data_IF_398798293173
#
_entry.id   IF_398798293173
#
_cell.length_a   1.000
_cell.length_b   1.000
_cell.length_c   1.000
_cell.angle_alpha   90.00
_cell.angle_beta   90.00
_cell.angle_gamma   90.00
#
_symmetry.space_group_name_H-M   'P 1'
#
loop_
_entity.id
_entity.type
_entity.pdbx_description
1 polymer ?
#
# COMPACT_ATOMS: atom_id res chain seq x y z
N UNK A 1 -4.82 4.49 18.34
CA UNK A 1 -3.19 3.91 18.32
C UNK A 1 -2.47 5.32 18.96
N UNK A 2 -2.73 4.95 20.35
CA UNK A 2 -1.68 6.05 21.01
C UNK A 2 -0.31 5.49 20.99
N UNK A 3 0.49 6.23 19.88
CA UNK A 3 2.00 6.43 19.30
C UNK A 3 2.79 6.38 20.57
N UNK A 4 3.45 5.43 21.36
CA UNK A 4 4.24 5.78 22.46
C UNK A 4 5.85 6.09 22.30
N UNK A 5 5.73 6.88 21.00
CA UNK A 5 7.34 6.76 20.44
C UNK A 5 7.57 8.57 20.62
N UNK A 6 8.97 8.70 20.74
CA UNK A 6 9.70 9.35 21.29
C UNK A 6 8.89 11.18 20.07
N UNK A 7 9.27 10.30 18.93
CA UNK A 7 9.32 10.80 17.83
C UNK A 7 8.17 11.68 17.30
N UNK A 8 6.83 10.80 17.82
CA UNK A 8 5.40 11.70 17.97
C UNK A 8 5.53 12.89 18.71
N UNK A 9 5.88 13.08 20.03
CA UNK A 9 6.29 14.64 20.93
C UNK A 9 7.42 15.37 19.78
N UNK A 10 8.28 14.57 19.56
CA UNK A 10 9.35 15.60 18.66
C UNK A 10 8.66 16.44 17.48
N UNK A 11 7.47 15.40 16.55
CA UNK A 11 6.94 15.69 15.42
C UNK A 11 5.60 16.36 16.02
N UNK A 12 5.33 17.00 17.15
CA UNK A 12 3.70 17.12 17.80
C UNK A 12 4.14 18.67 18.13
N UNK A 13 5.27 18.70 18.41
CA UNK A 13 5.43 19.62 19.89
C UNK A 13 4.93 19.07 21.36
N UNK A 14 5.53 20.14 22.70
CA UNK A 14 5.45 20.05 23.75
C UNK A 14 3.80 19.48 23.77
N UNK A 15 2.78 20.23 23.20
CA UNK A 15 1.37 20.15 23.58
C UNK A 15 0.76 19.10 23.32
N UNK A 16 1.69 18.00 22.98
CA UNK A 16 0.82 16.81 22.27
C UNK A 16 0.17 15.81 23.62
N UNK A 17 1.08 15.72 24.66
CA UNK A 17 0.96 15.73 25.77
C UNK A 17 -0.13 15.90 26.50
N UNK A 18 -0.80 17.19 26.56
CA UNK A 18 -1.92 18.04 26.87
C UNK A 18 -3.31 16.81 26.06
N UNK A 19 -3.34 16.79 25.00
CA UNK A 19 -4.95 15.56 24.68
C UNK A 19 -4.24 14.23 24.95
N UNK A 20 -3.43 13.70 25.95
CA UNK A 20 -3.62 12.34 26.41
C UNK A 20 -4.54 12.49 27.63
N UNK A 21 -5.61 11.64 27.52
CA UNK A 21 -6.50 11.58 28.40
C UNK A 21 -5.99 11.37 29.84
N UNK A 22 -4.95 10.89 29.93
CA UNK A 22 -4.14 10.44 31.55
C UNK A 22 -2.90 10.89 31.48
N UNK A 23 -2.84 11.67 32.81
CA UNK A 23 -1.45 12.61 32.86
C UNK A 23 -0.08 11.00 33.21
N UNK A 24 -0.54 10.53 33.71
CA UNK A 24 0.28 8.60 33.91
C UNK A 24 0.72 8.26 32.92
N UNK A 25 0.07 8.26 32.08
CA UNK A 25 -0.05 7.58 30.50
C UNK A 25 0.98 8.49 29.81
N UNK A 26 0.91 10.25 30.33
CA UNK A 26 1.88 10.96 29.12
C UNK A 26 3.11 11.44 30.19
N UNK A 27 2.63 10.99 30.97
CA UNK A 27 4.39 11.02 31.98
C UNK A 27 4.94 9.95 31.49
N UNK A 28 4.70 9.00 30.91
CA UNK A 28 5.41 7.27 30.96
C UNK A 28 5.51 7.43 29.42
N UNK A 29 5.05 8.25 28.55
CA UNK A 29 5.50 8.88 27.27
C UNK A 29 5.87 9.64 27.11
N UNK A 30 6.18 10.20 28.10
CA UNK A 30 7.68 11.60 28.03
C UNK A 30 8.67 10.72 28.36
N UNK A 31 8.97 10.11 29.41
CA UNK A 31 10.11 9.05 29.64
C UNK A 31 10.40 8.25 28.59
N UNK A 32 9.53 7.48 28.08
CA UNK A 32 10.13 6.57 27.13
C UNK A 32 10.69 7.52 25.68
N UNK A 33 9.99 8.44 25.73
CA UNK A 33 10.41 9.98 24.82
C UNK A 33 11.52 9.92 24.68
N UNK A 34 11.95 10.75 26.39
CA UNK A 34 13.75 11.20 26.42
C UNK A 34 14.46 10.11 26.31
N UNK A 35 14.28 8.95 26.71
CA UNK A 35 15.25 7.91 26.66
C UNK A 35 15.69 7.86 25.11
N UNK A 36 14.42 7.53 24.78
CA UNK A 36 14.50 7.05 23.30
C UNK A 36 15.22 7.85 22.02
N UNK A 37 15.04 9.73 23.01
CA UNK A 37 15.77 10.88 21.81
C UNK A 37 17.04 11.17 22.85
N UNK A 38 17.80 10.34 23.82
CA UNK A 38 18.94 10.45 24.18
C UNK A 38 19.28 9.01 23.80
N UNK A 39 18.97 7.84 23.37
CA UNK A 39 19.34 6.81 22.66
C UNK A 39 19.77 7.54 20.90
N UNK A 40 18.34 7.89 20.78
CA UNK A 40 18.96 8.40 18.85
C UNK A 40 19.47 9.50 18.70
N UNK A 41 19.49 10.64 19.56
CA UNK A 41 19.86 11.65 18.91
C UNK A 41 21.11 12.40 19.44
N UNK A 42 21.79 11.63 21.30
CA UNK A 42 22.82 12.16 21.20
C UNK A 42 24.30 11.47 20.98
N UNK A 43 23.64 10.32 20.31
CA UNK A 43 24.74 9.61 19.96
C UNK A 43 24.55 9.61 18.31
N UNK A 44 26.15 10.46 17.87
CA UNK A 44 26.41 10.42 16.64
C UNK A 44 26.20 9.49 15.71
N UNK A 45 25.43 9.54 14.72
CA UNK A 45 25.12 8.94 13.08
C UNK A 45 26.47 8.96 12.35
N UNK A 46 27.43 8.62 12.45
CA UNK A 46 29.13 8.80 11.92
C UNK A 46 28.90 7.54 11.20
N UNK A 47 28.35 7.29 9.84
CA UNK A 47 28.65 6.34 8.81
C UNK A 47 29.42 7.05 7.58
N UNK A 48 30.19 6.44 6.96
CA UNK A 48 30.55 7.49 6.00
C UNK A 48 30.27 6.19 5.07
N UNK A 49 29.49 5.34 5.07
CA UNK A 49 29.24 4.31 3.77
C UNK A 49 28.37 4.84 3.13
N UNK A 50 28.73 4.79 1.92
CA UNK A 50 27.42 5.52 0.92
C UNK A 50 25.70 5.31 0.73
N UNK A 51 25.47 3.74 1.27
CA UNK A 51 24.15 3.82 2.07
C UNK A 51 23.61 4.92 2.63
N UNK A 52 24.49 5.48 3.18
CA UNK A 52 23.82 6.04 4.76
C UNK A 52 22.80 7.88 3.83
N UNK A 53 23.61 8.16 2.73
CA UNK A 53 22.94 9.05 1.99
C UNK A 53 21.62 9.04 1.53
N UNK A 54 21.56 7.30 0.90
CA UNK A 54 20.43 7.28 0.22
C UNK A 54 18.88 7.03 1.35
N UNK A 55 18.86 6.37 2.59
CA UNK A 55 18.29 6.15 3.18
C UNK A 55 18.38 7.56 4.17
N UNK A 56 18.94 8.27 4.61
CA UNK A 56 18.82 9.61 5.38
C UNK A 56 17.67 10.39 4.30
N UNK A 57 18.10 10.17 2.96
CA UNK A 57 17.29 10.77 2.13
C UNK A 57 15.53 10.01 2.31
N UNK A 58 15.22 8.98 2.27
CA UNK A 58 14.49 8.64 3.13
C UNK A 58 13.56 8.88 4.21
N UNK A 59 14.56 9.24 4.91
CA UNK A 59 14.18 9.68 6.51
C UNK A 59 13.53 11.64 6.16
N UNK A 60 14.40 12.00 5.85
CA UNK A 60 13.43 13.36 5.28
C UNK A 60 12.37 13.55 4.57
N UNK A 61 12.19 12.38 3.92
CA UNK A 61 11.00 12.44 2.87
C UNK A 61 9.87 11.78 4.23
N UNK A 62 10.26 11.07 4.77
CA UNK A 62 9.35 10.33 5.62
C UNK A 62 8.83 11.24 6.72
N UNK A 63 9.37 12.55 7.60
CA UNK A 63 9.35 13.08 8.10
C UNK A 63 8.60 14.24 7.80
N UNK A 64 8.76 14.50 6.76
CA UNK A 64 8.06 15.61 5.93
C UNK A 64 6.63 15.69 5.82
N UNK A 65 6.34 13.92 5.12
CA UNK A 65 4.83 13.22 4.79
C UNK A 65 4.55 12.99 6.31
N UNK A 66 5.02 13.03 7.29
CA UNK A 66 4.50 13.18 8.80
C UNK A 66 3.78 14.02 9.33
N UNK A 67 5.10 15.61 9.04
CA UNK A 67 4.69 16.70 9.22
C UNK A 67 3.77 17.09 8.48
N UNK A 68 3.27 16.73 7.44
CA UNK A 68 2.71 17.35 6.52
C UNK A 68 0.92 16.65 6.97
N UNK A 69 0.76 15.48 6.95
CA UNK A 69 -0.04 14.26 7.18
C UNK A 69 -0.64 15.47 8.41
N UNK A 70 0.01 15.50 9.64
CA UNK A 70 -0.57 16.25 11.15
C UNK A 70 -1.33 17.64 10.24
N UNK A 71 -1.44 18.13 9.87
CA UNK A 71 -1.05 19.32 9.19
C UNK A 71 -2.87 19.08 8.83
N UNK A 72 -2.74 17.99 7.84
CA UNK A 72 -4.23 17.90 7.09
C UNK A 72 -5.28 17.03 8.09
N UNK A 73 -4.67 16.66 9.06
CA UNK A 73 -5.49 15.72 10.32
C UNK A 73 -6.32 17.00 11.00
N UNK A 74 -5.61 18.17 11.46
CA UNK A 74 -6.00 19.11 12.13
C UNK A 74 -7.28 19.82 11.48
N UNK A 75 -6.74 20.04 10.16
CA UNK A 75 -7.44 20.66 9.05
C UNK A 75 -9.04 19.26 9.09
N UNK A 76 -8.99 17.91 8.58
CA UNK A 76 -10.15 16.99 8.46
C UNK A 76 -10.87 16.88 9.77
N UNK A 77 -9.96 16.67 10.79
CA UNK A 77 -10.80 16.53 12.14
C UNK A 77 -11.88 17.58 12.72
N UNK A 78 -11.30 18.74 11.83
CA UNK A 78 -12.40 19.96 11.75
C UNK A 78 -13.66 19.92 11.05
N UNK A 79 -14.10 18.87 10.30
CA UNK A 79 -14.69 18.64 9.08
C UNK A 79 -15.67 17.73 9.16
N UNK A 80 -15.81 16.74 10.24
CA UNK A 80 -16.61 15.89 10.62
C UNK A 80 -16.90 14.60 10.21
N UNK A 81 -17.11 15.07 8.48
CA UNK A 81 -17.44 13.76 7.79
C UNK A 81 -16.47 12.78 7.31
N UNK A 82 -15.45 13.02 7.10
CA UNK A 82 -14.48 11.92 6.82
C UNK A 82 -13.90 10.54 8.04
N UNK A 83 -14.37 10.76 8.79
CA UNK A 83 -14.30 9.94 9.73
C UNK A 83 -15.09 8.45 10.27
N UNK A 84 -15.18 7.65 9.20
CA UNK A 84 -15.62 6.01 9.82
C UNK A 84 -14.80 5.64 10.93
N UNK A 85 -15.18 5.36 12.07
CA UNK A 85 -14.03 4.72 13.22
C UNK A 85 -13.62 3.22 12.25
N UNK A 86 -14.07 2.79 11.59
CA UNK A 86 -14.48 1.53 11.28
C UNK A 86 -13.10 0.97 10.21
N UNK A 87 -12.76 2.35 9.89
CA UNK A 87 -11.43 2.18 8.71
C UNK A 87 -10.12 2.58 8.88
N UNK A 88 -8.80 3.31 8.80
CA UNK A 88 -7.93 3.86 8.97
C UNK A 88 -7.74 4.95 8.85
N UNK A 89 -8.24 5.74 10.14
CA UNK A 89 -8.39 7.33 10.32
C UNK A 89 -7.01 7.93 10.19
N UNK A 90 -5.83 7.79 9.89
CA UNK A 90 -4.59 8.12 9.12
C UNK A 90 -4.39 8.04 7.81
N UNK A 91 -4.94 7.00 7.57
CA UNK A 91 -4.52 7.31 5.65
C UNK A 91 -5.20 8.11 4.26
N UNK A 92 -6.38 9.35 5.08
CA UNK A 92 -6.56 10.48 4.35
C UNK A 92 -6.16 11.71 4.75
N UNK A 93 -5.45 11.85 5.73
CA UNK A 93 -4.36 12.81 5.65
C UNK A 93 -3.04 12.09 5.06
N UNK A 94 -2.66 11.27 5.31
CA UNK A 94 -1.32 10.47 4.23
C UNK A 94 -1.47 10.11 3.32
N UNK A 95 -2.33 10.21 2.82
CA UNK A 95 -2.49 10.48 0.96
C UNK A 95 -2.68 11.61 0.58
N UNK A 96 -3.35 12.89 1.58
CA UNK A 96 -2.77 14.50 1.38
C UNK A 96 -1.30 14.89 1.07
N UNK A 97 -1.14 14.43 1.89
CA UNK A 97 0.47 15.16 2.43
C UNK A 97 1.66 14.09 1.29
N UNK A 98 1.05 12.47 0.74
CA UNK A 98 1.96 12.22 -0.49
C UNK A 98 1.79 13.26 -1.18
N UNK A 99 0.49 13.07 -1.74
CA UNK A 99 0.35 13.98 -3.24
C UNK A 99 0.84 15.70 -2.89
N UNK A 100 1.00 16.36 -1.79
CA UNK A 100 1.58 17.60 -2.09
C UNK A 100 3.24 16.94 -1.51
N UNK A 101 3.51 16.15 -1.18
CA UNK A 101 5.01 15.82 -1.48
C UNK A 101 5.64 15.52 -2.53
N UNK A 102 4.89 14.44 -3.37
CA UNK A 102 5.19 14.21 -4.48
C UNK A 102 5.10 15.25 -5.48
N UNK A 103 4.24 16.39 -5.59
CA UNK A 103 4.33 17.18 -6.57
C UNK A 103 5.28 18.35 -5.96
N UNK A 104 5.84 18.60 -4.74
CA UNK A 104 7.01 19.56 -4.74
C UNK A 104 8.07 18.82 -3.80
N UNK A 105 8.26 17.36 -4.58
CA UNK A 105 9.48 16.89 -3.87
C UNK A 105 10.56 17.65 -3.81
N UNK A 106 11.10 18.68 -5.08
CA UNK A 106 12.13 19.49 -5.20
C UNK A 106 12.41 20.78 -3.74
N UNK A 107 11.18 21.09 -3.53
CA UNK A 107 11.07 22.13 -2.58
C UNK A 107 11.89 21.45 -1.09
N UNK A 108 11.08 20.27 -1.04
CA UNK A 108 11.79 19.60 0.21
C UNK A 108 13.14 18.81 0.21
N UNK A 109 13.84 19.31 -0.79
CA UNK A 109 15.19 18.79 -0.31
C UNK A 109 15.89 19.57 0.29
N UNK A 110 16.37 18.82 1.09
CA UNK A 110 17.47 19.00 2.24
C UNK A 110 19.06 18.66 1.42
N UNK A 111 19.62 19.62 1.14
CA UNK A 111 21.18 19.28 1.68
C UNK A 111 21.84 19.10 2.94
N UNK A 112 22.86 18.13 2.75
CA UNK A 112 23.22 18.25 4.82
C UNK A 112 24.78 17.70 4.20
N UNK A 113 25.37 18.71 5.08
CA UNK A 113 26.70 17.94 5.32
C UNK A 113 26.79 16.91 5.76
N UNK A 114 28.01 15.58 5.54
CA UNK A 114 28.14 14.46 6.23
C UNK A 114 27.78 14.02 7.93
N UNK A 115 27.95 15.01 8.44
CA UNK A 115 27.58 14.91 9.89
C UNK A 115 26.36 15.61 10.56
N UNK A 116 25.02 14.92 10.71
CA UNK A 116 23.84 15.72 11.09
C UNK A 116 23.47 14.53 12.48
N UNK A 117 22.96 15.60 13.62
CA UNK A 117 21.83 14.54 14.44
C UNK A 117 20.52 14.51 13.93
N UNK A 118 19.84 13.48 14.33
CA UNK A 118 18.44 13.46 13.94
C UNK A 118 17.78 14.83 14.02
N UNK A 119 17.97 15.62 15.58
CA UNK A 119 17.36 16.64 16.49
C UNK A 119 17.45 17.31 15.15
N UNK A 120 18.69 18.05 14.47
CA UNK A 120 18.97 19.22 13.80
C UNK A 120 17.92 18.77 12.70
N UNK A 121 17.99 17.84 11.80
CA UNK A 121 17.66 17.32 11.31
C UNK A 121 15.93 17.32 11.22
N UNK A 122 15.24 16.83 12.01
CA UNK A 122 14.17 17.03 12.45
C UNK A 122 13.50 18.41 12.50
N UNK A 123 14.00 19.62 13.21
CA UNK A 123 14.44 20.70 13.60
C UNK A 123 14.06 21.83 11.92
N UNK A 124 15.01 21.01 11.06
CA UNK A 124 15.12 21.66 9.48
C UNK A 124 13.84 21.03 8.52
N UNK A 125 13.40 19.99 8.94
CA UNK A 125 12.85 19.33 8.00
C UNK A 125 11.33 20.49 9.10
N UNK A 126 11.18 20.53 9.54
CA UNK A 126 10.06 21.08 10.56
C UNK A 126 9.65 22.36 10.18
N UNK A 127 11.29 23.38 9.96
CA UNK A 127 11.10 24.52 10.01
C UNK A 127 10.40 24.86 7.93
N UNK A 128 11.02 23.89 7.73
CA UNK A 128 11.09 24.12 5.91
C UNK A 128 9.50 23.76 5.79
N UNK A 129 8.64 22.58 6.09
CA UNK A 129 7.45 21.87 6.06
C UNK A 129 6.72 23.35 6.57
N UNK A 130 6.98 24.10 7.52
CA UNK A 130 5.84 25.42 8.43
C UNK A 130 6.39 26.81 7.33
N UNK A 131 7.24 26.57 6.65
CA UNK A 131 7.36 27.91 5.89
C UNK A 131 6.25 27.59 4.67
N UNK A 132 6.91 26.08 3.87
CA UNK A 132 5.97 25.75 3.14
C UNK A 132 4.66 26.35 3.51
N UNK A 133 4.13 25.91 4.42
CA UNK A 133 2.44 26.05 5.07
C UNK A 133 2.27 27.28 5.32
N UNK A 134 3.53 28.01 5.33
CA UNK A 134 3.00 29.28 5.77
C UNK A 134 2.49 30.15 4.08
N UNK A 135 3.43 29.69 3.10
CA UNK A 135 3.48 30.43 2.10
C UNK A 135 2.29 29.35 0.93
N UNK A 136 1.58 28.56 1.42
CA UNK A 136 1.29 27.59 0.96
C UNK A 136 -0.42 27.86 1.60
N UNK A 137 -1.77 28.01 0.66
CA UNK A 137 -2.94 27.65 1.88
C UNK A 137 -3.21 26.41 2.03
N UNK A 138 -2.69 25.32 2.80
CA UNK A 138 -2.90 23.83 2.84
C UNK A 138 -4.46 24.02 3.29
N UNK A 139 -5.67 23.43 2.28
CA UNK A 139 -6.93 23.08 2.74
C UNK A 139 -6.92 22.09 1.85
N UNK A 140 -7.42 21.24 2.88
CA UNK A 140 -7.94 19.91 1.99
C UNK A 140 -8.92 19.86 0.64
N UNK A 141 -8.59 20.30 -0.72
CA UNK A 141 -9.08 20.35 -1.61
C UNK A 141 -10.24 19.30 -1.34
N UNK A 142 -11.82 19.70 -1.65
CA UNK A 142 -12.93 18.97 -1.73
C UNK A 142 -12.58 17.62 -2.07
N UNK A 143 -11.84 16.82 -1.79
CA UNK A 143 -11.41 15.25 -2.15
C UNK A 143 -12.39 14.28 -1.43
N UNK A 144 -13.67 14.74 -2.62
CA UNK A 144 -14.82 13.48 -2.33
C UNK A 144 -13.96 12.11 -2.57
N UNK A 145 -13.98 11.16 -2.46
CA UNK A 145 -13.66 9.60 -2.50
C UNK A 145 -15.20 9.22 -2.93
N UNK A 146 -15.51 8.02 -3.86
CA UNK A 146 -16.72 7.68 -3.82
C UNK A 146 -16.69 6.45 -3.26
N UNK A 147 -17.76 5.93 -1.98
CA UNK A 147 -17.81 5.40 -1.26
C UNK A 147 -18.08 4.01 -1.82
N UNK A 148 -17.56 2.85 -1.61
CA UNK A 148 -18.59 1.50 -1.84
C UNK A 148 -19.22 0.94 -0.23
N UNK A 149 -19.60 -0.49 -0.53
CA UNK A 149 -20.40 -1.32 0.78
C UNK A 149 -19.29 -2.15 1.01
N UNK A 150 -18.49 -2.37 0.68
CA UNK A 150 -17.04 -3.21 0.69
C UNK A 150 -15.91 -2.62 1.63
N UNK A 151 -15.58 -2.85 2.49
CA UNK A 151 -14.38 -2.96 2.96
C UNK A 151 -13.48 -3.79 2.72
N UNK A 152 -12.16 -2.55 2.35
CA UNK A 152 -11.03 -3.34 1.98
C UNK A 152 -9.95 -2.96 2.36
N UNK A 153 -8.82 -3.63 2.09
CA UNK A 153 -7.38 -3.53 2.64
C UNK A 153 -6.49 -3.81 1.25
N UNK A 154 -5.25 -3.03 1.37
CA UNK A 154 -4.35 -3.27 0.06
C UNK A 154 -3.11 -2.96 1.05
N UNK A 155 -2.16 -4.02 0.61
CA UNK A 155 -0.65 -4.47 1.09
C UNK A 155 0.12 -4.04 -0.26
N UNK A 156 1.35 -3.38 -0.07
CA UNK A 156 2.08 -3.20 -1.16
C UNK A 156 3.52 -3.38 -0.58
N UNK A 157 4.02 -4.21 -1.60
CA UNK A 157 5.36 -4.75 -1.42
C UNK A 157 6.55 -4.24 -2.40
N UNK A 158 7.31 -3.69 -2.33
CA UNK A 158 8.07 -3.00 -2.67
C UNK A 158 9.73 -3.73 -2.39
N UNK A 159 10.63 -4.20 -3.86
CA UNK A 159 12.09 -4.70 -3.63
C UNK A 159 12.96 -4.24 -4.91
N UNK A 160 13.93 -3.84 -4.78
CA UNK A 160 14.97 -3.56 -5.94
C UNK A 160 15.63 -4.97 -6.11
N UNK A 161 15.38 -5.88 -5.35
CA UNK A 161 15.82 -7.60 -5.97
C UNK A 161 14.77 -8.29 -6.68
N UNK A 162 13.56 -7.90 -6.81
CA UNK A 162 12.63 -8.68 -7.39
C UNK A 162 12.15 -9.73 -6.18
N UNK A 163 11.81 -10.92 -6.52
CA UNK A 163 11.24 -11.85 -6.17
C UNK A 163 12.87 -12.73 -5.47
N UNK A 164 14.10 -12.00 -5.30
CA UNK A 164 15.24 -12.22 -4.48
C UNK A 164 15.20 -11.96 -3.12
N UNK A 165 14.11 -10.88 -2.90
CA UNK A 165 14.28 -10.15 -1.26
C UNK A 165 13.94 -11.28 -0.49
N UNK A 166 13.24 -12.13 -0.77
CA UNK A 166 12.54 -13.07 0.17
C UNK A 166 13.66 -14.05 1.00
N UNK A 167 14.91 -14.29 -0.01
CA UNK A 167 16.49 -15.30 0.11
C UNK A 167 17.36 -14.86 1.15
N UNK A 168 17.68 -15.53 1.51
CA UNK A 168 18.38 -15.53 3.15
C UNK A 168 20.14 -14.85 2.77
N UNK A 169 20.65 -15.76 1.27
CA UNK A 169 22.31 -15.30 1.03
C UNK A 169 22.35 -14.72 -0.09
N UNK A 170 22.07 -13.88 -0.30
CA UNK A 170 22.40 -13.13 -1.83
C UNK A 170 23.05 -11.55 -1.33
N UNK A 171 24.20 -11.25 -2.02
CA UNK A 171 24.84 -10.70 -2.20
C UNK A 171 24.81 -9.32 -3.54
N UNK A 172 23.73 -9.08 -3.49
CA UNK A 172 23.33 -7.61 -4.51
C UNK A 172 24.45 -6.54 -4.64
N UNK A 173 25.27 -6.53 -5.65
CA UNK A 173 26.45 -5.38 -6.04
C UNK A 173 25.51 -4.30 -6.23
N UNK A 174 26.42 -2.92 -5.34
CA UNK A 174 26.70 -2.27 -5.25
C UNK A 174 25.29 -0.96 -4.78
N UNK A 175 24.22 -1.71 -4.66
CA UNK A 175 22.91 -0.65 -4.80
C UNK A 175 22.55 -0.52 -2.94
N UNK A 176 22.59 0.58 -1.98
CA UNK A 176 22.20 1.00 -1.05
C UNK A 176 20.99 0.07 -0.31
N UNK A 177 20.09 0.28 -1.27
CA UNK A 177 18.34 -0.18 -0.97
C UNK A 177 18.46 -1.28 -1.38
N UNK A 178 18.92 -2.07 -2.12
CA UNK A 178 19.06 -3.66 -2.66
C UNK A 178 17.69 -5.02 -2.08
N UNK A 179 17.82 -4.90 -0.91
CA UNK A 179 17.15 -5.31 0.41
C UNK A 179 16.30 -4.59 1.49
N UNK A 180 16.57 -3.64 1.60
CA UNK A 180 15.78 -2.39 2.26
C UNK A 180 16.94 -2.95 3.10
N UNK A 181 17.69 -4.03 3.48
CA UNK A 181 18.60 -3.95 4.71
C UNK A 181 18.70 -3.11 6.26
N UNK A 182 18.77 -1.66 5.38
CA UNK A 182 20.17 -0.97 6.17
C UNK A 182 18.79 -0.24 7.14
N UNK A 183 17.32 -0.25 6.80
CA UNK A 183 16.29 0.51 8.06
C UNK A 183 16.38 0.31 9.34
N UNK A 184 17.12 0.18 10.15
CA UNK A 184 17.10 -0.53 11.13
C UNK A 184 18.17 0.12 11.42
N UNK A 185 19.19 0.89 11.07
CA UNK A 185 20.04 2.15 11.68
C UNK A 185 19.67 3.40 11.76
N UNK A 186 18.62 3.62 11.49
CA UNK A 186 17.56 5.13 11.52
C UNK A 186 16.43 4.24 12.04
N UNK A 187 15.70 2.89 12.61
CA UNK A 187 14.53 2.56 13.41
C UNK A 187 13.37 3.02 11.82
N UNK A 188 13.67 3.04 11.13
CA UNK A 188 12.88 3.57 9.92
C UNK A 188 11.43 3.24 10.15
N UNK A 189 11.36 1.93 10.12
CA UNK A 189 9.89 1.64 10.40
C UNK A 189 8.99 2.68 11.51
N UNK A 190 9.94 2.36 12.60
CA UNK A 190 9.23 3.15 13.72
C UNK A 190 8.63 4.82 13.08
N UNK A 191 9.24 5.10 12.22
CA UNK A 191 8.81 6.71 11.53
C UNK A 191 8.24 6.42 10.30
N UNK A 192 8.00 5.29 9.78
CA UNK A 192 6.90 5.14 8.32
C UNK A 192 5.89 4.30 9.14
N UNK A 193 5.13 4.51 10.24
CA UNK A 193 4.02 4.13 10.58
C UNK A 193 3.12 4.66 10.22
N UNK A 194 2.43 5.62 9.87
CA UNK A 194 1.35 6.13 9.25
C UNK A 194 0.99 4.99 7.30
N UNK A 195 2.38 4.63 7.57
CA UNK A 195 2.53 3.33 6.21
C UNK A 195 2.19 2.39 6.50
N UNK A 196 1.56 2.01 7.68
CA UNK A 196 2.05 0.32 8.41
C UNK A 196 3.09 -0.49 8.20
N UNK A 197 4.26 0.34 7.86
CA UNK A 197 4.96 -0.09 7.05
C UNK A 197 5.91 -1.33 8.57
N UNK A 198 6.67 -2.68 7.36
CA UNK A 198 6.97 -3.44 7.93
C UNK A 198 7.95 -4.01 7.02
N UNK A 199 9.17 -4.86 7.42
CA UNK A 199 9.80 -5.62 6.53
C UNK A 199 9.57 -7.08 6.32
N UNK A 200 8.69 -7.71 5.84
CA UNK A 200 8.53 -9.36 5.63
C UNK A 200 9.66 -9.48 4.63
N UNK A 201 10.30 -10.36 5.44
CA UNK A 201 11.08 -11.81 5.18
C UNK A 201 10.96 -13.62 5.51
N UNK A 202 10.76 -14.23 4.54
CA UNK A 202 10.40 -15.36 4.86
C UNK A 202 10.98 -16.55 5.31
N UNK A 203 12.02 -15.78 6.25
CA UNK A 203 12.46 -17.15 7.50
C UNK A 203 11.96 -16.14 9.01
N UNK A 204 11.67 -16.53 9.54
CA UNK A 204 11.40 -15.97 11.14
C UNK A 204 12.69 -15.36 12.05
N UNK A 205 14.05 -16.32 11.61
CA UNK A 205 15.09 -16.03 12.06
C UNK A 205 15.43 -14.59 11.29
N UNK A 206 15.23 -14.15 10.22
CA UNK A 206 15.92 -12.49 9.57
C UNK A 206 15.72 -11.34 10.37
N UNK A 207 14.36 -11.40 11.32
CA UNK A 207 14.05 -10.35 12.00
C UNK A 207 15.53 -10.14 12.91
N UNK A 208 15.82 -10.94 13.48
CA UNK A 208 17.00 -10.64 14.35
C UNK A 208 18.30 -10.83 13.60
N UNK A 209 18.61 -11.27 12.72
CA UNK A 209 19.42 -11.04 11.72
C UNK A 209 19.49 -9.78 10.99
N UNK A 210 18.79 -9.15 10.75
CA UNK A 210 18.51 -7.66 10.21
C UNK A 210 18.72 -7.68 8.88
N UNK A 211 18.31 -8.81 7.90
CA UNK A 211 18.80 -9.16 6.78
C UNK A 211 17.89 -8.78 5.55
N UNK A 212 17.08 -7.39 5.57
CA UNK A 212 16.23 -7.09 5.00
C UNK A 212 15.06 -7.79 4.09
N UNK A 213 14.30 -7.53 3.17
CA UNK A 213 13.10 -7.82 2.80
C UNK A 213 12.24 -7.34 1.91
N UNK A 214 11.01 -7.66 1.17
CA UNK A 214 10.42 -6.63 1.18
C UNK A 214 9.99 -5.23 2.22
N UNK A 215 9.98 -3.96 1.65
CA UNK A 215 9.46 -2.95 2.06
C UNK A 215 7.76 -3.64 1.88
N UNK A 216 7.09 -2.91 2.93
CA UNK A 216 5.45 -3.37 2.62
C UNK A 216 5.06 -1.66 3.25
N UNK A 217 4.26 -1.72 2.74
CA UNK A 217 3.25 -0.43 2.91
C UNK A 217 1.71 -1.10 3.02
N UNK A 218 1.08 -1.48 3.80
CA UNK A 218 -0.71 -1.30 4.29
C UNK A 218 -1.32 -0.36 4.63
N UNK A 219 -0.97 0.96 5.19
CA UNK A 219 -1.43 2.01 5.68
C UNK A 219 -2.78 1.89 6.53
N UNK A 220 -2.61 0.46 7.29
CA UNK A 220 -3.23 -0.05 8.34
C UNK A 220 -2.66 -0.33 9.60
N UNK A 221 -3.05 -0.90 10.26
CA UNK A 221 -2.19 -1.51 11.60
C UNK A 221 -1.76 -2.99 11.35
N UNK A 222 -0.27 -3.24 11.31
CA UNK A 222 -0.46 -4.33 11.21
C UNK A 222 -0.53 -5.46 11.36
N UNK A 223 -0.55 -6.50 10.66
CA UNK A 223 -1.79 -7.74 11.52
C UNK A 223 -0.69 -8.98 12.09
N UNK A 224 -0.64 -8.21 13.11
CA UNK A 224 0.35 -8.80 14.98
C UNK A 224 -0.30 -10.46 15.17
N UNK A 225 0.31 -11.44 15.56
CA UNK A 225 -0.86 -12.61 15.43
C UNK A 225 -1.39 -12.21 17.18
N UNK A 226 -2.84 -12.45 16.75
CA UNK A 226 -4.00 -12.31 17.51
C UNK A 226 -4.12 -10.64 17.60
N UNK A 227 -3.97 -9.77 17.13
CA UNK A 227 -4.49 -8.12 17.06
C UNK A 227 -5.41 -8.05 16.00
N UNK A 228 -6.34 -7.04 16.09
CA UNK A 228 -7.44 -6.69 15.31
C UNK A 228 -7.07 -6.09 14.08
N UNK A 229 -7.19 -6.66 12.77
CA UNK A 229 -7.25 -6.08 11.50
C UNK A 229 -8.22 -5.20 11.12
N UNK A 230 -7.77 -3.70 11.22
CA UNK A 230 -8.59 -3.20 10.38
C UNK A 230 -8.83 -2.76 8.57
N UNK A 231 -9.86 -2.90 7.91
CA UNK A 231 -9.87 -2.51 6.42
C UNK A 231 -9.49 -1.06 6.28
N UNK A 232 -8.42 -0.44 5.02
CA UNK A 232 -8.04 0.60 5.07
C UNK A 232 -9.31 1.51 4.78
N UNK A 233 -10.21 1.56 4.08
CA UNK A 233 -11.69 1.75 3.35
C UNK A 233 -12.53 1.35 2.76
N UNK A 234 -13.50 1.49 2.67
CA UNK A 234 -14.40 0.98 1.78
C UNK A 234 -14.44 2.03 0.59
N UNK A 235 -13.33 2.76 0.17
CA UNK A 235 -13.70 3.35 -1.13
C UNK A 235 -12.21 3.12 -2.04
N UNK A 236 -12.55 2.30 -3.45
CA UNK A 236 -11.70 1.49 -4.48
C UNK A 236 -11.11 3.05 -5.06
N UNK A 237 -11.61 3.95 -5.40
CA UNK A 237 -11.16 5.06 -5.92
C UNK A 237 -10.16 6.15 -4.97
N UNK A 238 -10.06 6.16 -3.63
CA UNK A 238 -9.30 6.19 -2.33
C UNK A 238 -8.00 5.38 -2.19
N UNK A 239 -8.42 4.15 -2.80
CA UNK A 239 -7.32 2.90 -2.65
C UNK A 239 -6.68 3.40 -3.55
N UNK A 240 -6.95 3.24 -5.17
CA UNK A 240 -6.45 3.20 -6.06
C UNK A 240 -5.21 4.39 -6.18
N UNK A 241 -5.78 5.69 -5.91
CA UNK A 241 -5.30 7.02 -5.85
C UNK A 241 -4.12 7.01 -4.53
N UNK A 242 -4.28 6.29 -3.35
CA UNK A 242 -3.04 5.93 -2.56
C UNK A 242 -2.32 4.93 -3.14
N UNK A 243 -2.28 4.23 -3.66
CA UNK A 243 -1.12 3.02 -3.92
C UNK A 243 -0.49 4.10 -5.22
N UNK A 244 -0.81 4.66 -5.96
CA UNK A 244 -0.25 5.94 -6.97
C UNK A 244 0.49 7.06 -6.32
N UNK A 245 -0.01 7.18 -5.35
CA UNK A 245 1.01 8.38 -4.73
C UNK A 245 1.95 7.99 -2.98
N UNK A 246 1.65 6.06 -3.18
CA UNK A 246 2.62 5.42 -2.06
C UNK A 246 3.82 5.11 -3.36
N UNK A 247 3.73 4.66 -4.45
CA UNK A 247 4.48 4.01 -5.49
C UNK A 247 5.41 5.47 -6.15
N UNK A 248 4.53 6.60 -6.03
CA UNK A 248 5.28 8.08 -6.31
C UNK A 248 6.64 8.22 -5.10
N UNK A 249 6.01 8.16 -3.79
CA UNK A 249 6.77 8.47 -2.91
C UNK A 249 8.19 7.56 -2.70
N UNK A 250 8.01 6.21 -2.77
CA UNK A 250 8.87 5.32 -2.31
C UNK A 250 10.00 5.47 -3.11
N UNK A 251 11.59 5.57 -2.88
CA UNK A 251 12.52 4.93 -4.29
C UNK A 251 13.01 3.28 -4.08
N UNK A 252 12.27 2.84 -3.38
CA UNK A 252 12.21 1.54 -3.75
C UNK A 252 11.40 1.05 -4.58
N UNK A 253 11.83 0.06 -5.63
CA UNK A 253 10.82 -0.52 -7.02
C UNK A 253 9.74 -1.43 -6.58
N UNK A 254 8.88 -0.77 -7.12
CA UNK A 254 7.11 -1.57 -6.62
C UNK A 254 7.38 -3.20 -7.35
N UNK A 255 6.50 -3.81 -6.72
CA UNK A 255 6.76 -5.49 -6.89
C UNK A 255 5.12 -6.08 -7.07
N UNK A 256 4.31 -5.96 -5.90
CA UNK A 256 3.58 -6.29 -5.56
C UNK A 256 2.31 -6.25 -4.81
N UNK A 257 1.09 -6.07 -5.38
CA UNK A 257 0.33 -5.54 -4.41
C UNK A 257 -0.49 -6.61 -4.35
N UNK A 258 -1.33 -6.48 -3.12
CA UNK A 258 -2.58 -7.70 -2.60
C UNK A 258 -3.31 -6.93 -2.06
N UNK A 259 -4.31 -7.82 -2.80
CA UNK A 259 -5.98 -6.60 -2.54
C UNK A 259 -6.93 -7.50 -1.61
N UNK A 260 -7.11 -7.18 -0.22
CA UNK A 260 -8.19 -8.18 0.55
C UNK A 260 -9.49 -7.20 0.51
N UNK A 261 -10.77 -8.14 0.43
CA UNK A 261 -11.83 -7.18 0.04
C UNK A 261 -13.04 -8.41 1.62
N UNK A 262 -13.38 -7.67 2.32
CA UNK A 262 -14.35 -8.42 3.38
C UNK A 262 -15.45 -9.06 2.30
N UNK A 263 -16.13 -10.29 2.89
CA UNK A 263 -17.57 -10.61 2.40
C UNK A 263 -18.00 -10.18 2.89
N UNK A 264 -19.58 -10.19 1.74
CA UNK A 264 -21.12 -10.13 2.63
C UNK A 264 -21.15 -11.43 3.71
N UNK A 265 -21.57 -11.45 4.95
CA UNK A 265 -21.78 -12.59 5.55
C UNK A 265 -23.49 -12.65 5.20
N UNK A 266 -24.25 -12.32 4.74
CA UNK A 266 -25.32 -12.56 4.67
C UNK A 266 -26.15 -13.53 2.82
N UNK A 267 -24.93 -13.68 2.10
CA UNK A 267 -24.98 -14.15 0.96
C UNK A 267 -25.00 -16.00 0.90
N UNK A 268 -26.07 -16.74 1.15
CA UNK A 268 -26.12 -17.63 1.04
C UNK A 268 -25.39 -18.61 -0.51
N UNK A 269 -24.20 -19.30 -0.54
CA UNK A 269 -24.16 -20.00 -1.94
C UNK A 269 -24.13 -19.35 -2.92
N UNK A 270 -22.96 -18.52 -3.53
CA UNK A 270 -21.92 -18.04 -4.39
C UNK A 270 -21.40 -19.43 -5.20
N UNK A 271 -21.43 -19.40 -6.54
CA UNK A 271 -21.27 -20.29 -7.61
C UNK A 271 -19.79 -20.35 -7.26
N UNK A 272 -18.83 -21.16 -7.78
CA UNK A 272 -17.57 -21.40 -8.30
C UNK A 272 -17.44 -20.98 -9.11
N UNK A 273 -15.97 -20.69 -9.28
CA UNK A 273 -15.63 -19.34 -10.79
C UNK A 273 -15.18 -20.61 -11.70
N UNK A 274 -15.41 -20.64 -12.88
CA UNK A 274 -14.68 -21.56 -13.43
C UNK A 274 -13.53 -21.11 -14.07
N UNK A 275 -12.76 -22.11 -14.48
CA UNK A 275 -11.40 -21.79 -14.98
C UNK A 275 -11.45 -20.39 -15.51
N UNK A 276 -11.87 -20.39 -16.73
CA UNK A 276 -12.12 -18.98 -18.02
C UNK A 276 -12.43 -17.60 -17.26
N UNK A 277 -13.38 -18.11 -16.20
CA UNK A 277 -13.74 -16.44 -15.08
C UNK A 277 -12.71 -15.90 -14.59
N UNK A 278 -11.49 -17.31 -13.53
CA UNK A 278 -10.76 -16.76 -13.26
C UNK A 278 -9.96 -16.11 -13.97
N UNK A 279 -9.15 -16.50 -15.46
CA UNK A 279 -8.54 -16.25 -16.33
C UNK A 279 -8.74 -15.22 -17.00
N UNK A 280 -9.95 -14.43 -16.96
CA UNK A 280 -10.18 -13.17 -17.11
C UNK A 280 -10.23 -12.24 -16.55
N UNK A 281 -10.23 -12.62 -14.91
CA UNK A 281 -9.90 -11.91 -13.78
C UNK A 281 -8.49 -11.54 -14.07
N UNK A 282 -7.36 -12.54 -14.03
CA UNK A 282 -6.60 -12.02 -14.39
C UNK A 282 -5.57 -10.97 -15.69
N UNK A 283 -6.25 -11.52 -16.25
CA UNK A 283 -6.45 -11.12 -17.95
C UNK A 283 -6.13 -9.75 -17.85
N UNK A 284 -7.55 -9.30 -17.05
CA UNK A 284 -7.81 -7.93 -16.99
C UNK A 284 -7.21 -7.20 -15.53
N UNK A 285 -6.03 -7.80 -14.85
CA UNK A 285 -5.26 -6.89 -13.78
C UNK A 285 -4.06 -7.64 -13.94
N UNK A 286 -3.55 -8.77 -14.88
CA UNK A 286 -2.21 -8.94 -15.11
C UNK A 286 -0.84 -7.76 -15.45
N UNK A 287 -0.05 -7.80 -15.62
CA UNK A 287 0.95 -7.04 -16.44
C UNK A 287 1.63 -8.44 -17.41
N UNK A 288 1.53 -7.91 -18.88
CA UNK A 288 2.41 -8.80 -19.99
C UNK A 288 3.28 -8.02 -20.23
N UNK A 289 4.31 -9.00 -20.15
CA UNK A 289 5.91 -8.25 -20.96
C UNK A 289 6.85 -8.87 -21.71
N UNK A 290 7.08 -8.53 -22.89
CA UNK A 290 8.30 -9.24 -23.40
C UNK A 290 9.68 -10.09 -22.73
N UNK A 291 9.42 -10.96 -22.56
CA UNK A 291 10.70 -11.80 -22.07
C UNK A 291 11.76 -12.74 -22.72
N UNK A 292 12.47 -12.88 -23.38
CA UNK A 292 13.30 -14.09 -24.15
C UNK A 292 12.62 -14.23 -25.16
N UNK A 293 11.77 -13.42 -25.94
CA UNK A 293 10.90 -13.88 -27.31
C UNK A 293 9.93 -13.84 -27.11
N UNK A 294 9.13 -14.09 -25.80
CA UNK A 294 7.95 -14.60 -25.45
C UNK A 294 7.21 -13.46 -24.61
N UNK A 295 5.81 -13.55 -24.70
CA UNK A 295 4.89 -12.74 -23.79
C UNK A 295 4.88 -13.51 -22.47
N UNK A 296 4.61 -13.19 -21.31
CA UNK A 296 4.35 -13.91 -20.40
C UNK A 296 4.14 -12.89 -19.38
N UNK A 297 2.65 -13.01 -18.35
CA UNK A 297 2.21 -12.48 -17.11
C UNK A 297 3.44 -12.47 -16.37
N UNK A 298 3.79 -11.27 -15.74
CA UNK A 298 4.83 -10.77 -14.95
C UNK A 298 4.90 -11.84 -13.47
N UNK A 299 3.95 -11.60 -12.83
CA UNK A 299 3.66 -11.30 -11.49
C UNK A 299 3.51 -12.93 -11.85
N UNK A 300 3.19 -14.07 -11.72
CA UNK A 300 2.54 -15.53 -12.30
C UNK A 300 4.08 -16.27 -12.66
N UNK A 301 4.60 -15.74 -13.29
CA UNK A 301 5.74 -16.61 -13.50
C UNK A 301 7.03 -16.08 -12.67
N UNK A 302 7.01 -15.49 -11.87
CA UNK A 302 7.64 -15.36 -10.67
C UNK A 302 8.04 -16.19 -9.69
N UNK A 303 6.55 -17.06 -9.45
CA UNK A 303 6.26 -17.85 -8.36
C UNK A 303 6.45 -17.97 -6.96
N UNK A 304 6.72 -16.61 -6.96
CA UNK A 304 7.20 -16.62 -5.01
C UNK A 304 5.47 -15.90 -4.94
N UNK A 305 4.31 -16.43 -5.02
CA UNK A 305 3.03 -16.02 -4.46
C UNK A 305 2.37 -16.95 -3.36
N UNK A 306 2.34 -17.16 -2.30
CA UNK A 306 1.49 -18.36 -1.83
C UNK A 306 0.15 -18.97 -2.28
N UNK A 307 -0.31 -17.89 -3.16
CA UNK A 307 -1.32 -18.08 -3.96
C UNK A 307 -1.96 -17.18 -4.35
N UNK A 308 -3.19 -17.44 -5.24
CA UNK A 308 -3.50 -16.39 -6.45
C UNK A 308 -4.63 -15.69 -5.46
N UNK A 309 -5.74 -16.03 -5.37
CA UNK A 309 -6.48 -15.82 -4.31
C UNK A 309 -6.79 -17.14 -3.05
N UNK A 310 -6.96 -16.35 -1.90
CA UNK A 310 -6.91 -16.49 -0.47
C UNK A 310 -8.14 -16.41 0.27
N UNK A 311 -9.16 -17.45 0.53
CA UNK A 311 -10.12 -17.12 1.45
C UNK A 311 -9.48 -17.41 3.15
N UNK A 312 -9.57 -16.31 3.61
CA UNK A 312 -9.19 -16.03 5.39
C UNK A 312 -10.12 -15.29 6.12
N UNK A 313 -10.27 -16.12 7.39
CA UNK A 313 -11.10 -15.52 8.42
C UNK A 313 -9.77 -14.70 9.18
N UNK A 314 -10.77 -13.36 9.28
CA UNK A 314 -9.81 -12.05 9.95
C UNK A 314 -10.55 -11.38 11.02
N UNK A 315 -9.93 -11.29 12.09
CA UNK A 315 -10.68 -10.54 13.37
C UNK A 315 -10.70 -8.88 13.28
N UNK A 316 -11.76 -8.79 13.30
CA UNK A 316 -11.38 -6.95 13.55
C UNK A 316 -12.27 -6.61 14.79
N UNK A 317 -13.03 -5.20 15.15
CA UNK A 317 -12.72 -5.15 16.35
C UNK A 317 -13.96 -5.60 16.99
N UNK A 318 -14.67 -5.60 15.82
CA UNK A 318 -16.51 -6.53 16.43
C UNK A 318 -16.22 -7.80 16.08
N UNK A 319 -15.94 -8.82 15.15
CA UNK A 319 -16.64 -9.79 14.55
C UNK A 319 -15.19 -10.54 14.19
N UNK A 320 -15.20 -11.60 14.33
CA UNK A 320 -14.38 -12.63 12.44
C UNK A 320 -15.66 -12.43 11.91
N UNK A 321 -14.52 -11.86 10.41
CA UNK A 321 -14.95 -11.52 9.24
C UNK A 321 -14.34 -12.55 8.22
N UNK A 322 -15.03 -12.85 7.32
CA UNK A 322 -14.86 -13.79 6.00
C UNK A 322 -13.64 -12.63 5.13
N UNK A 323 -12.92 -12.88 4.18
CA UNK A 323 -12.64 -12.31 3.47
C UNK A 323 -11.96 -12.87 2.11
N UNK A 324 -11.44 -11.91 1.01
CA UNK A 324 -10.87 -12.75 -0.14
C UNK A 324 -9.82 -12.00 -0.43
N UNK A 325 -8.57 -12.66 -0.43
CA UNK A 325 -7.33 -11.98 -1.04
C UNK A 325 -6.68 -11.97 -2.64
N UNK A 326 -6.79 -11.05 -3.11
CA UNK A 326 -6.08 -11.50 -4.44
C UNK A 326 -4.67 -10.93 -4.80
N UNK A 327 -3.76 -11.63 -4.40
CA UNK A 327 -2.63 -11.53 -4.31
C UNK A 327 -1.75 -10.97 -5.51
N UNK A 328 -2.24 -11.82 -7.04
CA UNK A 328 -1.56 -11.89 -8.33
C UNK A 328 -1.65 -10.07 -9.06
N UNK A 329 -1.37 -9.69 -8.39
CA UNK A 329 -1.28 -7.84 -8.97
C UNK A 329 0.35 -7.82 -8.82
N UNK A 330 0.33 -6.72 -10.08
CA UNK A 330 1.82 -6.26 -9.95
C UNK A 330 1.48 -4.67 -9.81
N UNK A 331 2.68 -4.54 -8.40
CA UNK A 331 2.80 -3.04 -8.21
C UNK A 331 3.85 -2.69 -9.07
N UNK A 332 3.13 -1.70 -10.29
CA UNK A 332 4.59 -1.01 -11.39
C UNK A 332 4.17 0.63 -11.59
N UNK A 333 5.10 1.06 -12.19
CA UNK A 333 4.26 2.35 -12.30
C UNK A 333 3.46 2.83 -13.58
N UNK A 334 3.81 1.63 -14.80
CA UNK A 334 2.68 1.53 -16.08
C UNK A 334 1.38 1.67 -15.72
N UNK A 335 1.27 0.78 -14.36
CA UNK A 335 -0.62 0.95 -13.75
C UNK A 335 -0.85 2.05 -13.74
N UNK A 336 -0.04 3.07 -12.86
CA UNK A 336 -0.46 4.33 -12.46
C UNK A 336 -1.22 4.97 -13.33
N UNK A 337 0.16 5.94 -14.70
CA UNK A 337 0.08 6.20 -15.87
C UNK A 337 -1.44 5.94 -15.86
N UNK A 338 -1.90 4.25 -16.40
CA UNK A 338 -2.88 4.00 -17.09
C UNK A 338 -3.98 3.58 -16.61
N UNK A 339 -4.08 4.46 -14.95
CA UNK A 339 -4.94 4.62 -14.14
C UNK A 339 -5.28 2.58 -13.90
N UNK A 340 -4.59 1.63 -13.53
CA UNK A 340 -5.17 0.04 -13.50
C UNK A 340 -5.58 0.11 -12.53
N UNK A 341 -5.43 0.56 -11.18
CA UNK A 341 -5.55 -0.01 -10.05
C UNK A 341 -7.07 0.19 -9.30
N UNK A 342 -7.28 0.92 -9.31
CA UNK A 342 -8.74 1.13 -9.03
C UNK A 342 -9.79 0.22 -10.32
N UNK A 343 -9.76 0.38 -11.03
CA UNK A 343 -10.86 -0.69 -12.40
C UNK A 343 -10.46 -2.16 -12.08
N UNK A 344 -9.36 -2.87 -11.56
CA UNK A 344 -9.19 -3.50 -11.39
C UNK A 344 -9.57 -3.83 -9.46
N UNK A 345 -9.63 -2.96 -8.99
CA UNK A 345 -10.02 -3.91 -7.53
C UNK A 345 -11.35 -3.58 -7.66
N UNK A 346 -12.22 -2.80 -8.54
CA UNK A 346 -13.54 -2.71 -8.68
C UNK A 346 -14.07 -4.00 -9.61
N UNK A 347 -13.11 -4.50 -10.46
CA UNK A 347 -13.38 -6.20 -10.93
C UNK A 347 -13.17 -6.51 -10.10
N UNK A 348 -12.02 -7.23 -8.51
CA UNK A 348 -12.28 -8.03 -7.52
C UNK A 348 -13.37 -7.95 -6.73
N UNK A 349 -13.86 -6.33 -6.82
CA UNK A 349 -15.24 -6.56 -5.74
C UNK A 349 -16.21 -6.91 -6.42
N UNK A 350 -16.25 -6.80 -7.71
CA UNK A 350 -17.23 -7.70 -8.62
C UNK A 350 -17.34 -8.95 -8.40
N UNK A 351 -15.91 -9.64 -9.00
CA UNK A 351 -15.66 -10.96 -8.86
C UNK A 351 -16.28 -11.58 -6.89
N UNK A 352 -15.83 -10.97 -6.07
CA UNK A 352 -16.24 -11.40 -4.71
C UNK A 352 -17.74 -11.40 -4.63
N UNK A 353 -18.43 -10.48 -5.18
CA UNK A 353 -19.95 -10.69 -5.06
C UNK A 353 -20.28 -11.64 -6.18
N UNK A 354 -19.63 -12.07 -7.44
CA UNK A 354 -20.21 -13.17 -7.56
C UNK A 354 -19.89 -14.48 -7.38
N UNK A 355 -18.87 -14.59 -7.08
CA UNK A 355 -18.17 -15.96 -6.91
C UNK A 355 -17.66 -16.43 -5.27
N UNK A 356 -18.25 -18.08 -5.05
CA UNK A 356 -16.86 -18.70 -3.79
C UNK A 356 -15.57 -18.50 -4.15
N UNK A 357 -14.67 -18.41 -3.50
CA UNK A 357 -13.24 -18.54 -3.41
C UNK A 357 -12.81 -19.68 -2.58
N UNK A 358 -13.88 -20.25 -2.11
CA UNK A 358 -13.23 -21.25 -1.17
C UNK A 358 -12.46 -22.52 -1.52
N UNK A 359 -12.17 -22.94 -2.71
CA UNK A 359 -11.38 -23.67 -3.57
C UNK A 359 -11.48 -23.17 -5.06
N UNK A 360 -9.80 -23.07 -5.38
CA UNK A 360 -9.58 -22.38 -6.56
C UNK A 360 -8.24 -23.06 -6.72
N UNK A 361 -8.10 -24.30 -5.61
CA UNK A 361 -6.46 -24.81 -5.97
C UNK A 361 -6.34 -25.40 -7.14
N UNK A 362 -7.62 -26.06 -7.55
CA UNK A 362 -7.14 -26.75 -9.11
C UNK A 362 -6.65 -26.26 -10.63
N UNK A 363 -7.22 -25.10 -9.89
CA UNK A 363 -6.53 -24.24 -11.52
C UNK A 363 -5.28 -23.46 -11.05
N UNK A 364 -4.48 -23.73 -9.99
CA UNK A 364 -2.87 -22.79 -9.88
C UNK A 364 -2.39 -23.77 -10.89
N UNK A 365 -2.13 -24.88 -10.61
CA UNK A 365 -0.90 -25.50 -12.02
C UNK A 365 -1.44 -25.11 -13.22
N UNK A 366 -2.88 -24.91 -13.61
CA UNK A 366 -2.96 -24.40 -15.40
C UNK A 366 -2.97 -23.06 -15.55
N UNK A 367 -3.18 -21.89 -14.37
CA UNK A 367 -3.09 -20.52 -14.49
C UNK A 367 -1.34 -20.05 -14.60
N UNK A 368 -0.92 -21.01 -13.59
CA UNK A 368 1.05 -21.00 -14.13
C UNK A 368 1.36 -20.94 -15.27
N UNK A 369 0.74 -22.54 -15.64
CA UNK A 369 1.46 -22.74 -17.19
C UNK A 369 0.41 -21.38 -18.41
N UNK A 370 -0.44 -21.04 -17.71
CA UNK A 370 -1.25 -19.88 -18.98
C UNK A 370 0.21 -18.61 -18.65
N UNK A 371 0.25 -17.83 -17.04
CA UNK A 371 1.26 -17.37 -17.07
C UNK A 371 2.74 -17.01 -17.87
N UNK A 372 2.94 -18.30 -18.31
CA UNK A 372 4.16 -18.42 -19.22
C UNK A 372 3.85 -18.55 -20.39
N UNK A 373 3.03 -18.37 -20.87
CA UNK A 373 2.32 -18.62 -22.11
C UNK A 373 0.88 -17.64 -22.17
N UNK A 374 0.67 -16.47 -22.08
CA UNK A 374 -0.65 -16.06 -22.03
C UNK A 374 -1.47 -16.45 -23.01
N UNK A 375 -2.50 -16.68 -23.44
CA UNK A 375 -3.38 -16.50 -24.07
C UNK A 375 -5.01 -15.97 -23.80
N UNK A 376 -5.49 -15.35 -24.77
CA UNK A 376 -7.09 -14.47 -24.50
C UNK A 376 -8.09 -15.32 -23.99
N UNK A 377 -8.63 -15.01 -22.65
CA UNK A 377 -9.54 -15.96 -22.51
C UNK A 377 -10.55 -16.57 -23.49
N UNK A 378 -10.78 -18.11 -23.58
CA UNK A 378 -12.37 -18.50 -24.60
C UNK A 378 -13.23 -18.16 -23.65
N UNK A 379 -13.72 -17.02 -24.18
CA UNK A 379 -15.33 -16.61 -23.56
C UNK A 379 -15.55 -15.74 -24.56
N UNK A 380 -17.27 -15.50 -23.95
CA UNK A 380 -18.21 -14.50 -25.11
C UNK A 380 -17.92 -13.27 -24.08
N UNK A 381 -16.88 -12.16 -24.13
CA UNK A 381 -16.73 -11.18 -23.71
C UNK A 381 -17.75 -10.49 -23.17
N UNK A 382 -18.90 -10.13 -23.91
CA UNK A 382 -20.25 -9.59 -23.61
C UNK A 382 -20.65 -9.97 -22.67
N UNK A 383 -21.05 -11.36 -22.39
CA UNK A 383 -21.80 -12.15 -21.32
C UNK A 383 -21.00 -11.93 -20.24
N UNK A 384 -19.92 -11.67 -20.22
CA UNK A 384 -18.90 -11.56 -18.96
C UNK A 384 -18.74 -10.14 -18.74
N UNK A 385 -18.64 -9.18 -19.15
CA UNK A 385 -19.36 -8.08 -19.30
C UNK A 385 -20.44 -7.49 -18.63
N UNK A 386 -21.34 -8.27 -19.16
CA UNK A 386 -22.79 -8.38 -18.41
C UNK A 386 -22.75 -8.98 -16.53
N UNK A 387 -22.04 -9.64 -16.83
CA UNK A 387 -21.61 -10.46 -15.35
C UNK A 387 -20.75 -9.84 -14.32
N UNK A 388 -20.17 -8.96 -14.57
CA UNK A 388 -19.03 -8.23 -14.04
C UNK A 388 -20.01 -7.12 -13.47
N UNK A 389 -20.93 -6.33 -14.73
CA UNK A 389 -21.94 -5.29 -14.02
C UNK A 389 -22.60 -5.79 -13.20
N UNK A 390 -23.38 -7.01 -13.42
CA UNK A 390 -24.47 -7.68 -11.96
C UNK A 390 -23.25 -8.13 -10.70
N UNK A 391 -22.20 -8.10 -10.83
CA UNK A 391 -21.63 -8.20 -9.71
C UNK A 391 -21.43 -6.56 -9.13
N UNK A 392 -20.93 -5.53 -10.24
CA UNK A 392 -21.58 -4.21 -9.14
C UNK A 392 -21.91 -3.75 -8.92
N UNK A 393 -23.67 -4.16 -9.52
CA UNK A 393 -24.65 -3.70 -8.72
C UNK A 393 -25.12 -4.05 -7.49
N UNK A 394 -24.44 -4.96 -6.69
CA UNK A 394 -24.50 -5.32 -5.81
C UNK A 394 -23.65 -4.07 -4.28
N UNK A 395 -22.60 -3.30 -5.39
CA UNK A 395 -22.40 -2.25 -4.95
C UNK A 395 -23.34 -1.28 -4.61
N UNK A 396 -24.54 -1.03 -4.16
CA UNK A 396 -25.23 -0.25 -4.09
C UNK A 396 -25.21 0.94 -3.72
N UNK A 397 -23.84 1.33 -2.49
CA UNK A 397 -23.79 2.60 -2.26
C UNK A 397 -22.69 3.46 -3.57
N UNK A 398 -22.39 2.59 -4.60
CA UNK A 398 -21.70 3.31 -5.87
C UNK A 398 -22.62 3.74 -6.92
N UNK A 399 -22.48 5.45 -7.27
CA UNK A 399 -23.03 6.00 -7.93
C UNK A 399 -22.92 5.13 -9.56
N UNK A 400 -24.07 5.17 -10.13
CA UNK A 400 -24.77 4.74 -12.03
C UNK A 400 -23.39 5.38 -12.82
N UNK A 401 -23.07 6.29 -12.85
CA UNK A 401 -21.98 6.93 -13.45
C UNK A 401 -20.86 6.37 -13.61
N UNK A 402 -20.38 5.96 -11.86
CA UNK A 402 -18.88 5.86 -11.67
C UNK A 402 -18.77 4.19 -11.96
N UNK A 403 -20.34 3.00 -11.97
CA UNK A 403 -19.74 1.68 -12.39
C UNK A 403 -19.87 2.15 -13.97
N UNK A 404 -20.29 2.79 -14.65
CA UNK A 404 -20.33 2.72 -16.03
C UNK A 404 -18.97 2.84 -16.43
N UNK A 405 -18.33 4.29 -15.60
CA UNK A 405 -17.15 4.57 -15.86
C UNK A 405 -15.78 3.51 -15.84
N UNK A 406 -16.11 2.58 -14.60
CA UNK A 406 -15.35 1.43 -14.08
C UNK A 406 -15.50 0.17 -15.40
N UNK A 407 -16.48 0.19 -16.01
CA UNK A 407 -16.78 -0.94 -16.90
C UNK A 407 -16.11 -0.69 -18.25
N UNK A 408 -16.20 0.52 -18.39
CA UNK A 408 -15.58 1.11 -19.84
C UNK A 408 -14.46 1.25 -19.59
N UNK A 409 -13.16 1.61 -18.67
CA UNK A 409 -12.00 0.81 -18.14
C UNK A 409 -12.05 -0.21 -17.86
N UNK A 410 -12.45 -1.24 -17.42
CA UNK A 410 -12.23 -2.84 -17.65
C UNK A 410 -12.05 -3.15 -19.33
N UNK A 411 -12.96 -2.50 -19.89
CA UNK A 411 -13.25 -2.90 -21.45
C UNK A 411 -11.90 -2.46 -22.29
N UNK A 412 -11.69 -0.96 -21.77
CA UNK A 412 -10.64 -0.73 -22.08
C UNK A 412 -8.89 -1.44 -21.28
N UNK A 413 -8.71 -1.72 -20.59
CA UNK A 413 -7.72 -2.70 -19.99
C UNK A 413 -7.67 -4.24 -20.82
N UNK A 414 -8.64 -4.66 -20.61
CA UNK A 414 -8.76 -6.11 -21.54
C UNK A 414 -8.66 -5.47 -23.09
N UNK A 415 -9.02 -4.89 -23.82
CA UNK A 415 -8.69 -4.22 -25.28
C UNK A 415 -7.21 -4.50 -25.57
N UNK A 416 -6.42 -3.23 -24.65
CA UNK A 416 -5.06 -3.51 -24.61
C UNK A 416 -4.55 -4.53 -24.39
N UNK A 417 -4.75 -5.02 -22.91
CA UNK A 417 -3.81 -6.43 -22.90
C UNK A 417 -4.54 -7.64 -23.98
N UNK A 418 -5.27 -7.44 -24.41
CA UNK A 418 -5.83 -8.48 -25.93
C UNK A 418 -4.71 -7.83 -27.58
N UNK A 419 -4.50 -7.06 -27.14
CA UNK A 419 -3.50 -6.21 -28.57
C UNK A 419 -2.23 -7.32 -28.01
N UNK A 420 -1.41 -6.55 -27.18
CA UNK A 420 -0.12 -7.11 -26.32
C UNK A 420 -0.40 -8.80 -27.02
N UNK A 421 -0.83 -9.61 -26.35
CA UNK A 421 -1.24 -10.76 -26.32
C UNK A 421 -1.50 -11.47 -27.57
N UNK A 422 -2.22 -10.64 -28.67
CA UNK A 422 -2.12 -10.86 -29.92
C UNK A 422 -1.20 -10.67 -30.57
N UNK A 423 0.01 -9.73 -30.47
CA UNK A 423 0.50 -9.11 -31.31
C UNK A 423 0.63 -8.10 -32.16
N UNK A 424 -0.61 -7.62 -31.85
CA UNK A 424 -1.44 -6.59 -32.30
C UNK A 424 -0.56 -5.06 -31.84
N UNK A 425 0.12 -4.42 -32.60
CA UNK A 425 0.14 -2.95 -31.85
C UNK A 425 -0.87 -2.69 -30.82
N UNK A 426 -0.48 -2.56 -29.78
CA UNK A 426 -0.88 -1.68 -28.71
C UNK A 426 -1.21 -0.42 -28.52
#
# INVERSE_FOLDING_TARGET
MLNNTALYCLLAGSKYYDFLESRDFASQIKSCSEKEIEYFFNNRFIRHEKWFRRYLKILIAVFTVNLLARKFERSLSRLCCFYDLSYSKFAPATFMALSVFNKNRLLFNIEFDQFIFLRDLIHIVNSKVNEFCKNTSLKPERVQFIQGNTPLGVEMEFSNKGTAAGRFLETGKGDPLVNFSKYHYYHLTNFMWRFGAYIDSDTPFKQFVKKGGFLEYTFTVPDKFLQTSMPLTNSPDFAGKLIGEAVKFTPVQPHSLHVTLQKNSRKNKQPFPSFNEILFLLFCSGQFLHKNGKIVESRIVEENMKDIILHRKRKNYRQWVDTVEFSHMRLCRDFIRRNVYEPSIMLMVAYKNLFAFTDIFPYTNKLRQWGKQPYVPALNTGDMFELIRKGLDEEKALPEHYKEHIMEKIKEIFSFNRAIVTGKTA
#
